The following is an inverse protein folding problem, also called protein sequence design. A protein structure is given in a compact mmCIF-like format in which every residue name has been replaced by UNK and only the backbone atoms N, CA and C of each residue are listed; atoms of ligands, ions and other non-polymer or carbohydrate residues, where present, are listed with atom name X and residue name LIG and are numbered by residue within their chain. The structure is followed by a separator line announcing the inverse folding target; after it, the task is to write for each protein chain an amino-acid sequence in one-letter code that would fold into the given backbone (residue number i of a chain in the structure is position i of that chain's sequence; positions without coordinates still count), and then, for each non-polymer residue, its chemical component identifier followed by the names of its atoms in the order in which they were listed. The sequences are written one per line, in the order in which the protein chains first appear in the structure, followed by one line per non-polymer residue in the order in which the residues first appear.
data_IF_462450426175
#
_entry.id   IF_462450426175
#
_cell.length_a   1.000
_cell.length_b   1.000
_cell.length_c   1.000
_cell.angle_alpha   90.00
_cell.angle_beta   90.00
_cell.angle_gamma   90.00
#
_symmetry.space_group_name_H-M   'P 1'
#
loop_
_entity.id
_entity.type
_entity.pdbx_description
1 polymer ?
#
# COMPACT_ATOMS: atom_id res chain seq x y z
N UNK A 1 10.88 -10.65 2.45
CA UNK A 1 10.57 -10.38 2.81
C UNK A 1 10.94 -10.10 3.60
N UNK A 2 10.46 -9.99 3.81
CA UNK A 2 9.82 -9.80 4.37
C UNK A 2 9.33 -9.66 5.20
N UNK A 3 9.78 -8.93 5.42
CA UNK A 3 9.07 -8.23 6.41
C UNK A 3 9.54 -7.49 7.18
N UNK A 4 9.69 -7.67 7.47
CA UNK A 4 10.18 -6.91 7.99
C UNK A 4 10.24 -5.92 8.48
N UNK A 5 10.03 -5.37 8.39
CA UNK A 5 9.93 -4.88 8.53
C UNK A 5 10.79 -3.54 9.23
N UNK A 6 10.98 -4.20 9.21
CA UNK A 6 11.55 -3.25 9.49
C UNK A 6 12.48 -2.74 9.06
N UNK A 7 11.89 -2.99 8.78
CA UNK A 7 12.65 -2.03 8.46
C UNK A 7 13.18 -1.14 8.33
N UNK A 8 13.08 -1.38 8.29
CA UNK A 8 13.56 -0.79 8.03
C UNK A 8 14.31 0.44 7.69
N UNK A 9 14.48 -0.10 7.86
CA UNK A 9 14.93 1.18 7.60
C UNK A 9 15.79 1.59 7.09
N UNK A 10 15.55 1.52 6.74
CA UNK A 10 16.11 1.17 6.56
C UNK A 10 16.80 2.39 5.94
N UNK A 11 16.46 2.33 5.15
CA UNK A 11 16.73 2.74 5.56
C UNK A 11 17.32 3.92 4.24
N UNK A 12 17.03 3.69 4.22
CA UNK A 12 17.06 3.75 3.77
C UNK A 12 18.22 4.41 3.12
N UNK A 13 18.05 4.24 3.02
CA UNK A 13 18.85 4.39 2.86
C UNK A 13 19.06 4.69 1.68
N UNK A 14 18.71 5.32 2.31
CA UNK A 14 19.18 5.04 1.16
C UNK A 14 19.20 5.45 0.53
N UNK A 15 19.60 5.75 0.67
CA UNK A 15 19.62 6.36 -0.51
C UNK A 15 19.90 6.28 -1.02
N UNK A 16 19.97 6.35 -0.54
CA UNK A 16 20.46 6.38 -1.69
C UNK A 16 20.62 7.04 -2.73
N UNK A 17 20.35 6.40 -2.37
CA UNK A 17 20.06 6.51 -3.49
C UNK A 17 20.09 6.92 -4.46
N UNK A 18 19.32 7.31 -4.30
CA UNK A 18 18.86 7.42 -5.49
C UNK A 18 18.98 6.76 -6.83
N UNK A 19 19.63 6.13 -6.44
CA UNK A 19 19.93 5.76 -7.75
C UNK A 19 18.66 5.08 -8.43
N UNK A 20 18.35 4.94 -9.10
CA UNK A 20 17.57 4.45 -9.42
C UNK A 20 16.58 3.43 -8.19
N UNK A 21 16.33 4.23 -7.51
CA UNK A 21 16.21 3.03 -6.28
C UNK A 21 14.90 3.53 -6.22
N UNK A 22 14.40 3.16 -7.36
CA UNK A 22 12.73 3.30 -7.46
C UNK A 22 12.27 2.28 -6.08
N UNK A 23 12.92 1.20 -5.96
CA UNK A 23 12.36 0.47 -4.59
C UNK A 23 12.49 1.10 -3.41
N UNK A 24 12.95 1.95 -3.16
CA UNK A 24 13.24 2.50 -1.84
C UNK A 24 11.79 2.61 -0.80
N UNK A 25 10.49 1.88 -1.45
CA UNK A 25 9.47 1.35 -0.53
C UNK A 25 9.82 0.67 0.94
N UNK A 26 9.13 1.01 1.84
CA UNK A 26 9.39 0.46 2.72
C UNK A 26 8.12 -0.48 3.27
N UNK A 27 8.13 -1.29 2.60
CA UNK A 27 6.99 -2.45 2.78
C UNK A 27 6.46 -3.37 3.96
N UNK A 28 5.29 -2.98 4.85
CA UNK A 28 5.04 -3.71 5.74
C UNK A 28 4.04 -4.62 5.43
N UNK A 29 4.17 -5.64 5.69
CA UNK A 29 3.15 -6.69 4.83
C UNK A 29 1.92 -6.55 5.98
N UNK A 30 0.56 -6.47 5.65
CA UNK A 30 -0.25 -6.30 6.09
C UNK A 30 -1.26 -7.84 6.40
N UNK A 31 -0.99 -9.07 5.23
CA UNK A 31 -1.33 -9.83 5.25
C UNK A 31 -1.66 -10.44 4.00
N UNK A 32 -2.37 -11.74 4.26
CA UNK A 32 -2.68 -12.73 3.01
C UNK A 32 -3.97 -12.88 2.63
N UNK A 33 -4.71 -13.10 2.01
CA UNK A 33 -6.23 -13.08 1.67
C UNK A 33 -6.36 -14.18 1.39
N UNK A 34 -7.32 -15.29 1.27
CA UNK A 34 -7.65 -16.42 1.02
C UNK A 34 -7.13 -16.56 -0.58
N UNK A 35 -7.55 -15.64 -1.36
CA UNK A 35 -6.93 -15.83 -2.97
C UNK A 35 -5.48 -15.53 -2.86
N UNK A 36 -5.11 -15.56 -1.90
CA UNK A 36 -3.42 -16.09 -2.39
C UNK A 36 -2.40 -14.45 -2.86
N UNK A 37 -3.38 -13.35 -2.32
CA UNK A 37 -2.64 -12.28 -2.52
C UNK A 37 -2.50 -11.44 -1.08
N UNK A 38 -1.03 -11.06 -1.39
CA UNK A 38 -0.40 -10.50 -0.20
C UNK A 38 -0.63 -9.10 -0.10
N UNK A 39 -0.91 -8.30 0.81
CA UNK A 39 -1.39 -6.91 0.75
C UNK A 39 -0.47 -6.54 1.85
N UNK A 40 0.33 -5.41 1.09
CA UNK A 40 1.46 -4.65 2.17
C UNK A 40 1.18 -3.47 2.13
N UNK A 41 1.67 -2.06 3.10
CA UNK A 41 1.81 -0.75 2.88
C UNK A 41 3.25 -0.28 2.89
N UNK A 42 3.30 1.39 2.48
CA UNK A 42 4.44 1.14 2.02
C UNK A 42 4.84 2.41 3.07
N UNK A 43 5.75 1.66 4.47
CA UNK A 43 5.30 2.94 5.28
C UNK A 43 5.57 4.26 5.55
N UNK A 44 6.59 4.51 4.33
CA UNK A 44 7.10 5.93 4.39
C UNK A 44 6.08 6.31 3.25
N UNK A 45 5.40 6.25 2.73
CA UNK A 45 4.30 6.86 2.11
C UNK A 45 3.05 7.69 2.33
N UNK A 46 3.28 6.57 4.05
CA UNK A 46 2.22 7.35 4.70
C UNK A 46 2.19 8.54 5.27
N UNK A 47 1.08 9.25 4.97
CA UNK A 47 0.93 10.94 5.45
C UNK A 47 -0.63 10.69 5.82
N UNK A 48 -0.71 11.02 6.99
CA UNK A 48 -1.84 11.12 7.94
C UNK A 48 -2.06 12.21 9.23
N UNK A 49 -3.40 12.29 9.03
CA UNK A 49 -3.51 13.20 10.31
C UNK A 49 -4.72 12.13 10.86
N UNK A 50 -5.40 12.94 11.30
CA UNK A 50 -6.71 12.74 12.53
C UNK A 50 -8.17 12.39 11.17
N UNK A 51 -8.34 12.96 10.08
CA UNK A 51 -9.16 12.91 9.38
C UNK A 51 -8.71 12.11 8.08
N UNK A 52 -7.80 11.95 7.86
CA UNK A 52 -7.05 11.41 6.18
C UNK A 52 -5.60 10.92 6.58
N UNK A 53 -6.05 9.80 5.32
CA UNK A 53 -4.53 9.02 5.27
C UNK A 53 -4.55 9.19 3.92
N UNK A 54 -3.46 9.22 3.60
CA UNK A 54 -2.90 8.73 2.01
C UNK A 54 -1.54 7.64 1.58
N UNK A 55 -1.61 6.84 0.88
CA UNK A 55 -0.28 6.05 1.56
C UNK A 55 -0.41 5.16 0.00
N UNK A 56 0.51 4.63 -0.39
CA UNK A 56 0.74 3.58 -1.38
C UNK A 56 0.57 2.28 -0.80
N UNK A 57 -0.29 1.23 -1.37
CA UNK A 57 -0.68 -0.22 -1.02
C UNK A 57 -0.53 -0.79 -2.40
N UNK A 58 0.08 -2.32 -1.57
CA UNK A 58 0.78 -3.21 -2.80
C UNK A 58 -0.08 -4.87 -2.71
N UNK A 59 -0.54 -5.42 -3.50
CA UNK A 59 -1.06 -6.24 -3.58
C UNK A 59 -0.80 -7.19 -4.53
N UNK A 60 0.11 -8.18 -4.21
CA UNK A 60 0.90 -9.19 -4.88
C UNK A 60 0.03 -10.43 -5.05
N UNK A 61 0.22 -11.09 -6.30
CA UNK A 61 0.03 -12.42 -6.12
C UNK A 61 0.50 -13.27 -5.63
N UNK A 62 0.24 -14.96 -6.01
CA UNK A 62 1.47 -15.56 -5.83
C UNK A 62 2.63 -15.92 -6.98
N UNK A 63 2.07 -15.13 -8.24
CA UNK A 63 2.89 -15.02 -9.82
C UNK A 63 3.73 -13.96 -9.61
N UNK A 64 3.71 -13.20 -8.57
CA UNK A 64 4.50 -12.07 -8.86
C UNK A 64 4.10 -10.09 -9.58
N UNK A 65 3.01 -11.19 -9.69
CA UNK A 65 2.18 -9.31 -10.41
C UNK A 65 2.01 -8.47 -9.51
N UNK A 66 2.01 -7.29 -8.72
CA UNK A 66 1.23 -6.73 -8.09
C UNK A 66 0.97 -5.46 -8.88
N UNK A 67 -0.24 -5.04 -8.20
CA UNK A 67 -0.49 -3.48 -8.37
C UNK A 67 -0.57 -2.75 -6.82
N UNK A 68 0.37 -1.73 -7.16
CA UNK A 68 0.65 -0.74 -6.57
C UNK A 68 -0.54 0.78 -6.45
N UNK A 69 -0.93 0.69 -5.70
CA UNK A 69 -2.30 1.76 -5.62
C UNK A 69 -2.30 3.04 -4.27
N UNK A 70 -2.21 4.14 -4.89
CA UNK A 70 -1.95 5.18 -4.14
C UNK A 70 -3.80 5.26 -3.36
N UNK A 71 -3.72 5.25 -1.77
CA UNK A 71 -5.26 5.25 -1.51
C UNK A 71 -5.25 6.26 -0.66
N UNK A 72 -6.86 7.04 -0.78
CA UNK A 72 -7.42 7.96 0.47
C UNK A 72 -7.97 7.19 1.07
N UNK A 73 -7.88 7.46 2.58
CA UNK A 73 -8.62 6.87 3.75
C UNK A 73 -9.37 8.25 4.06
N UNK A 74 -10.93 8.36 4.73
CA UNK A 74 -11.23 8.86 5.21
C UNK A 74 -11.57 8.56 6.50
N UNK A 75 -11.31 8.86 7.53
CA UNK A 75 -11.21 8.12 9.04
C UNK A 75 -12.94 8.35 9.64
N UNK A 76 -13.54 9.62 9.34
CA UNK A 76 -14.78 10.18 10.10
C UNK A 76 -15.95 9.05 9.17
N UNK A 77 -15.66 8.70 7.78
CA UNK A 77 -16.53 8.42 7.20
C UNK A 77 -16.23 7.25 7.05
N UNK A 78 -14.99 6.73 7.06
CA UNK A 78 -14.75 5.08 6.52
C UNK A 78 -14.84 4.57 5.43
N UNK A 79 -14.03 5.25 4.61
CA UNK A 79 -14.16 5.16 3.13
C UNK A 79 -12.83 5.45 2.50
N UNK A 80 -12.88 4.90 1.80
CA UNK A 80 -11.02 4.52 0.84
C UNK A 80 -11.75 4.77 -0.53
N UNK A 81 -10.67 5.53 -1.04
CA UNK A 81 -10.93 5.60 -2.72
C UNK A 81 -9.56 5.26 -3.36
N UNK A 82 -9.23 4.89 -4.32
CA UNK A 82 -8.54 4.68 -5.37
C UNK A 82 -7.73 6.09 -6.03
N UNK A 83 -6.57 6.87 -6.20
CA UNK A 83 -6.16 7.27 -6.70
C UNK A 83 -5.13 7.64 -7.93
N UNK A 84 -4.73 6.40 -8.09
CA UNK A 84 -3.67 5.87 -8.95
C UNK A 84 -3.17 4.83 -8.69
N UNK A 85 -3.18 3.82 -9.74
CA UNK A 85 -3.27 2.29 -10.25
C UNK A 85 -1.74 2.20 -10.91
N UNK A 86 -0.73 1.00 -10.68
CA UNK A 86 0.01 0.74 -11.50
C UNK A 86 0.14 -0.54 -11.19
N UNK A 87 0.32 -1.37 -12.57
CA UNK A 87 0.13 -2.82 -12.60
C UNK A 87 1.90 -3.30 -12.45
N UNK A 88 2.51 -3.95 -11.84
CA UNK A 88 3.79 -4.72 -12.14
C UNK A 88 3.59 -6.13 -12.69
N UNK A 89 4.73 -6.27 -13.10
CA UNK A 89 4.78 -8.08 -13.78
C UNK A 89 5.90 -8.09 -12.81
N UNK A 90 6.06 -9.90 -12.81
CA UNK A 90 6.97 -10.23 -11.43
C UNK A 90 8.60 -9.94 -11.61
N UNK A 91 9.05 -9.22 -13.04
CA UNK A 91 10.08 -8.85 -12.85
C UNK A 91 10.39 -7.40 -12.31
N UNK A 92 8.74 -6.70 -12.16
CA UNK A 92 9.30 -5.51 -11.66
C UNK A 92 8.95 -4.56 -13.00
N UNK A 93 8.37 -4.63 -13.68
CA UNK A 93 8.49 -3.69 -14.88
C UNK A 93 6.48 -3.24 -14.89
N UNK A 94 6.57 -1.92 -15.30
CA UNK A 94 5.26 -1.43 -15.47
C UNK A 94 4.73 -1.76 -16.89
N UNK A 95 3.43 -2.75 -16.13
CA UNK A 95 3.06 -3.46 -17.63
C UNK A 95 1.23 -1.89 -17.74
N UNK A 96 1.07 -1.11 -17.00
CA UNK A 96 -0.23 -0.42 -17.24
C UNK A 96 -0.33 0.40 -15.98
N UNK A 97 -0.69 1.83 -16.23
CA UNK A 97 -0.57 2.70 -15.21
C UNK A 97 -1.87 3.88 -15.51
N UNK A 98 -2.72 3.81 -14.23
CA UNK A 98 -3.61 4.83 -14.64
C UNK A 98 -3.90 5.82 -13.35
N UNK A 99 -4.57 7.04 -13.89
CA UNK A 99 -4.78 8.05 -12.68
C UNK A 99 -5.96 7.82 -12.81
N UNK A 100 -6.65 7.12 -11.40
CA UNK A 100 -8.30 7.19 -11.22
C UNK A 100 -8.75 7.76 -10.15
N UNK A 101 -10.10 8.18 -10.05
CA UNK A 101 -10.52 9.03 -8.79
C UNK A 101 -11.54 8.48 -9.21
N UNK A 102 -11.62 7.27 -8.53
CA UNK A 102 -13.08 6.56 -7.88
C UNK A 102 -13.72 6.87 -7.04
N UNK A 103 -15.13 6.61 -6.73
CA UNK A 103 -16.36 6.78 -5.60
C UNK A 103 -15.47 6.22 -4.49
N UNK A 104 -15.74 7.23 -4.06
CA UNK A 104 -15.30 6.30 -2.24
C UNK A 104 -16.18 4.99 -2.01
N UNK A 105 -15.74 4.04 -1.02
CA UNK A 105 -16.15 3.53 -1.26
C UNK A 105 -16.05 2.77 0.52
N UNK A 106 -16.53 1.71 1.33
CA UNK A 106 -16.87 1.87 2.67
C UNK A 106 -15.71 0.71 2.99
N UNK A 107 -14.96 0.61 3.65
CA UNK A 107 -14.56 0.36 4.56
C UNK A 107 -14.60 -0.94 5.53
N UNK A 108 -14.85 -2.15 4.54
CA UNK A 108 -15.86 -3.37 5.04
C UNK A 108 -15.32 -4.20 6.26
N UNK A 109 -15.66 -4.23 7.47
CA UNK A 109 -14.32 -5.76 8.02
C UNK A 109 -14.50 -6.55 6.93
N UNK A 110 -13.27 -7.31 7.30
CA UNK A 110 -13.22 -8.58 6.59
C UNK A 110 -12.26 -8.26 5.83
N UNK A 111 -11.96 -7.01 5.05
CA UNK A 111 -11.34 -6.86 3.74
C UNK A 111 -9.76 -6.27 4.16
N UNK A 112 -9.42 -6.70 3.08
CA UNK A 112 -7.55 -5.95 3.07
C UNK A 112 -7.69 -4.33 3.68
N UNK A 113 -8.58 -3.42 3.15
CA UNK A 113 -8.82 -1.86 3.66
C UNK A 113 -8.86 -2.03 4.65
N UNK A 114 -10.09 -2.66 5.38
CA UNK A 114 -10.21 -2.61 6.84
C UNK A 114 -9.04 -2.47 7.95
N UNK A 115 -7.84 -3.94 7.47
CA UNK A 115 -6.83 -4.38 7.99
C UNK A 115 -6.08 -2.77 8.17
N UNK A 116 -5.71 -2.22 7.03
CA UNK A 116 -5.08 -0.72 6.41
C UNK A 116 -5.35 0.52 7.69
N UNK A 117 -7.13 0.09 7.62
CA UNK A 117 -7.52 1.08 8.36
C UNK A 117 -7.17 1.17 9.81
N UNK A 118 -6.95 -0.30 10.37
CA UNK A 118 -6.73 -0.37 11.43
C UNK A 118 -5.59 -0.42 12.15
N UNK A 119 -4.56 -0.64 10.79
CA UNK A 119 -3.00 0.10 11.62
C UNK A 119 -3.25 1.67 11.39
N UNK A 120 -3.77 2.26 10.77
CA UNK A 120 -3.12 3.53 10.37
C UNK A 120 -4.01 4.72 11.77
N UNK A 121 -5.08 4.11 12.28
CA UNK A 121 -5.92 4.68 13.83
C UNK A 121 -6.28 3.28 14.83
N UNK A 122 -6.16 2.10 14.53
CA UNK A 122 -6.16 1.23 15.83
C UNK A 122 -7.30 1.23 16.10
N UNK A 123 -8.60 1.41 14.90
CA UNK A 123 -9.78 1.09 15.39
C UNK A 123 -10.87 2.45 15.84
N UNK A 124 -10.02 3.40 16.04
CA UNK A 124 -10.94 4.44 16.46
C UNK A 124 -11.91 5.14 15.27
#
# INVERSE_FOLDING_TARGET
MKKTLAAILAAGALLIGGIGSVDAANWYTVGTDSNGVTWSIDNDSVKKDDKKAVMDVKAMDYEGYHYIVTEEFNHKKREVKDLKVTLYNPQGYVVKEEQVNKDSRKVEPGTPAYAVFQLIWGGK
#
